data_IF_639413924948
#
_entry.id   IF_639413924948
#
_cell.length_a   1.000
_cell.length_b   1.000
_cell.length_c   1.000
_cell.angle_alpha   90.00
_cell.angle_beta   90.00
_cell.angle_gamma   90.00
#
_symmetry.space_group_name_H-M   'P 1'
#
loop_
_entity.id
_entity.type
_entity.pdbx_description
1 polymer ?
#
# COMPACT_ATOMS: atom_id res chain seq x y z
N UNK A 1 19.86 -6.84 -34.55
CA UNK A 1 20.93 -7.13 -35.49
C UNK A 1 20.29 -8.64 -35.74
N UNK A 2 19.53 -9.44 -36.95
CA UNK A 2 19.59 -10.34 -36.86
C UNK A 2 20.53 -11.24 -37.90
N UNK A 3 20.69 -12.04 -37.39
CA UNK A 3 21.66 -13.44 -37.79
C UNK A 3 20.92 -14.43 -37.72
N UNK A 4 21.61 -15.55 -39.13
CA UNK A 4 21.45 -16.43 -39.61
C UNK A 4 22.30 -17.51 -39.11
N UNK A 5 22.29 -18.41 -38.14
CA UNK A 5 22.66 -19.61 -38.00
C UNK A 5 23.18 -20.95 -38.73
N UNK A 6 24.18 -20.95 -39.41
CA UNK A 6 24.46 -21.87 -39.95
C UNK A 6 25.30 -23.11 -39.90
N UNK A 7 25.06 -23.89 -39.72
CA UNK A 7 25.19 -25.19 -38.99
C UNK A 7 26.09 -25.66 -40.16
N UNK A 8 27.31 -26.49 -39.91
CA UNK A 8 28.28 -26.97 -40.61
C UNK A 8 28.94 -28.36 -39.46
N UNK A 9 28.31 -29.51 -40.04
CA UNK A 9 28.22 -30.97 -39.03
C UNK A 9 29.72 -31.60 -39.13
N UNK A 10 30.35 -30.89 -40.55
CA UNK A 10 31.79 -31.60 -40.53
C UNK A 10 33.06 -31.03 -39.95
N UNK A 11 33.20 -30.95 -38.49
CA UNK A 11 34.19 -29.97 -38.61
C UNK A 11 35.24 -30.06 -38.90
N UNK A 12 35.85 -31.13 -39.34
CA UNK A 12 37.40 -31.43 -39.50
C UNK A 12 37.50 -30.61 -41.21
N UNK A 13 36.53 -30.91 -41.64
CA UNK A 13 36.02 -30.46 -43.50
C UNK A 13 36.07 -28.84 -43.07
N UNK A 14 35.16 -28.08 -42.37
CA UNK A 14 35.19 -27.04 -42.25
C UNK A 14 36.54 -26.57 -41.88
N UNK A 15 37.30 -26.52 -40.83
CA UNK A 15 38.72 -26.32 -40.20
C UNK A 15 39.85 -26.09 -41.75
N UNK A 16 39.88 -27.14 -42.68
CA UNK A 16 39.99 -27.31 -43.89
C UNK A 16 39.93 -26.27 -44.81
N UNK A 17 38.67 -25.96 -44.76
CA UNK A 17 38.28 -25.17 -45.75
C UNK A 17 38.50 -23.47 -45.01
N UNK A 18 38.49 -22.97 -44.20
CA UNK A 18 38.87 -22.00 -43.56
C UNK A 18 40.63 -21.92 -44.19
N UNK A 19 41.36 -22.55 -43.42
CA UNK A 19 42.70 -22.87 -44.18
C UNK A 19 42.82 -22.41 -45.67
N UNK A 20 42.52 -22.93 -46.40
CA UNK A 20 42.68 -22.91 -47.79
C UNK A 20 41.87 -21.53 -47.99
N UNK A 21 40.73 -21.12 -47.57
CA UNK A 21 40.07 -19.48 -48.05
C UNK A 21 39.27 -18.87 -46.05
N UNK A 22 40.60 -18.22 -45.74
CA UNK A 22 40.13 -17.56 -44.49
C UNK A 22 39.30 -16.37 -44.91
N UNK A 23 39.04 -15.78 -45.97
CA UNK A 23 37.94 -14.78 -46.12
C UNK A 23 36.30 -15.48 -45.93
N UNK A 24 36.14 -16.55 -46.32
CA UNK A 24 35.08 -17.53 -45.95
C UNK A 24 34.31 -16.69 -44.93
N UNK A 25 34.55 -16.41 -43.31
CA UNK A 25 34.59 -16.48 -42.17
C UNK A 25 33.81 -14.80 -42.27
N UNK A 26 34.48 -14.27 -42.63
CA UNK A 26 34.34 -12.80 -43.12
C UNK A 26 33.36 -12.54 -43.98
N UNK A 27 32.88 -13.09 -45.28
CA UNK A 27 32.45 -12.92 -45.99
C UNK A 27 31.15 -13.57 -45.68
N UNK A 28 30.69 -14.54 -44.88
CA UNK A 28 29.86 -15.17 -44.29
C UNK A 28 29.27 -14.20 -43.20
N UNK A 29 30.07 -13.43 -42.61
CA UNK A 29 29.88 -12.27 -41.46
C UNK A 29 29.24 -11.21 -42.09
N UNK A 30 29.62 -10.55 -42.98
CA UNK A 30 29.17 -9.90 -43.67
C UNK A 30 27.74 -9.76 -44.27
N UNK A 31 27.41 -10.70 -44.40
CA UNK A 31 26.14 -11.71 -45.22
C UNK A 31 25.48 -11.96 -43.82
N UNK A 32 25.42 -11.79 -42.81
CA UNK A 32 24.85 -11.60 -41.54
C UNK A 32 24.52 -13.43 -40.77
N UNK A 33 25.56 -13.94 -41.95
CA UNK A 33 25.62 -15.51 -41.75
C UNK A 33 26.83 -15.83 -40.44
N UNK A 34 26.47 -16.50 -39.34
CA UNK A 34 27.48 -17.02 -38.72
C UNK A 34 27.63 -18.21 -38.38
N UNK A 35 28.35 -18.68 -38.93
CA UNK A 35 28.87 -20.27 -39.08
C UNK A 35 29.35 -21.07 -37.94
N UNK A 36 28.92 -22.08 -37.50
CA UNK A 36 28.86 -22.83 -36.30
C UNK A 36 28.76 -24.70 -36.48
N UNK A 37 29.87 -24.90 -35.28
CA UNK A 37 30.20 -26.45 -35.30
C UNK A 37 29.67 -26.76 -34.20
N UNK A 38 29.37 -28.00 -34.19
CA UNK A 38 28.71 -28.94 -32.83
C UNK A 38 29.34 -28.45 -31.44
N UNK A 39 30.41 -28.17 -31.08
CA UNK A 39 31.28 -27.53 -30.39
C UNK A 39 30.73 -25.70 -30.21
N UNK A 40 30.52 -25.00 -30.84
CA UNK A 40 30.31 -23.64 -31.03
C UNK A 40 29.12 -23.33 -30.96
N UNK A 41 28.43 -24.12 -31.94
CA UNK A 41 26.35 -24.07 -31.50
C UNK A 41 25.94 -24.21 -30.03
N UNK A 42 26.46 -24.81 -29.40
CA UNK A 42 26.36 -25.51 -28.00
C UNK A 42 26.78 -23.62 -26.95
N UNK A 43 27.80 -22.78 -27.32
CA UNK A 43 28.00 -22.26 -26.64
C UNK A 43 27.30 -20.27 -27.45
N UNK A 44 27.26 -20.83 -28.51
CA UNK A 44 26.20 -19.50 -28.92
C UNK A 44 24.91 -19.42 -28.41
N UNK A 45 23.68 -20.83 -28.42
CA UNK A 45 22.85 -20.97 -27.78
C UNK A 45 22.66 -20.55 -26.12
N UNK A 46 23.80 -21.27 -25.34
CA UNK A 46 24.18 -20.80 -24.16
C UNK A 46 24.19 -19.17 -23.66
N UNK A 47 24.80 -18.53 -24.45
CA UNK A 47 24.94 -16.92 -25.01
C UNK A 47 23.64 -16.55 -24.89
N UNK A 48 23.16 -17.18 -25.74
CA UNK A 48 21.41 -15.87 -26.16
C UNK A 48 20.91 -16.43 -25.13
N UNK A 49 20.42 -17.77 -24.60
CA UNK A 49 19.39 -17.60 -23.54
C UNK A 49 20.29 -16.86 -22.25
N UNK A 50 21.57 -16.48 -22.09
CA UNK A 50 21.95 -15.45 -20.85
C UNK A 50 21.34 -14.45 -21.31
N UNK A 51 21.34 -13.79 -22.69
CA UNK A 51 20.65 -12.61 -22.74
C UNK A 51 19.59 -12.53 -22.75
N UNK A 52 18.87 -13.38 -23.11
CA UNK A 52 17.25 -13.21 -22.60
C UNK A 52 17.00 -13.31 -21.08
N UNK A 53 17.75 -14.82 -20.34
CA UNK A 53 17.91 -14.56 -18.88
C UNK A 53 17.92 -13.10 -18.25
N UNK A 54 18.94 -12.47 -18.84
CA UNK A 54 19.46 -11.17 -18.44
C UNK A 54 18.11 -9.67 -18.62
N UNK A 55 17.94 -9.97 -19.73
CA UNK A 55 16.32 -9.17 -20.38
C UNK A 55 15.06 -9.50 -19.36
N UNK A 56 15.04 -10.63 -18.90
CA UNK A 56 13.57 -11.00 -18.34
C UNK A 56 14.24 -10.12 -16.67
N UNK A 57 15.12 -10.75 -15.85
CA UNK A 57 15.57 -10.20 -15.12
C UNK A 57 15.70 -8.48 -14.40
N UNK A 58 16.08 -7.89 -15.79
CA UNK A 58 15.86 -6.51 -15.85
C UNK A 58 14.83 -5.96 -15.88
N UNK A 59 13.89 -6.32 -16.23
CA UNK A 59 12.00 -6.05 -16.42
C UNK A 59 11.46 -5.90 -15.57
N UNK A 60 12.19 -7.59 -14.71
CA UNK A 60 11.54 -7.56 -13.17
C UNK A 60 11.91 -6.53 -12.09
N UNK A 61 12.83 -6.30 -12.24
CA UNK A 61 13.89 -5.38 -11.45
C UNK A 61 12.91 -3.75 -11.28
N UNK A 62 12.87 -3.10 -12.64
CA UNK A 62 11.81 -2.24 -12.94
C UNK A 62 10.40 -2.49 -12.29
N UNK A 63 9.82 -3.35 -12.52
CA UNK A 63 8.71 -3.59 -11.88
C UNK A 63 8.61 -3.81 -10.68
N UNK A 64 9.58 -4.47 -10.08
CA UNK A 64 9.77 -4.45 -8.36
C UNK A 64 9.78 -3.60 -7.91
N UNK A 65 10.67 -1.99 -8.31
CA UNK A 65 10.85 -0.93 -7.77
C UNK A 65 9.75 0.33 -7.87
N UNK A 66 8.87 0.38 -8.96
CA UNK A 66 7.67 0.68 -9.14
C UNK A 66 6.87 0.21 -7.94
N UNK A 67 6.49 -1.14 -8.19
CA UNK A 67 5.53 -1.34 -6.96
C UNK A 67 5.86 -1.02 -5.55
N UNK A 68 7.44 -1.46 -5.16
CA UNK A 68 8.36 -1.31 -3.80
C UNK A 68 7.67 0.68 -3.55
N UNK A 69 7.55 1.77 -4.81
CA UNK A 69 7.42 2.98 -4.40
C UNK A 69 6.20 3.54 -3.96
N UNK A 70 5.22 2.18 -4.89
CA UNK A 70 3.63 2.89 -4.78
C UNK A 70 3.29 2.32 -3.06
N UNK A 71 4.29 1.38 -2.72
CA UNK A 71 3.49 0.53 -1.43
C UNK A 71 4.04 1.37 -0.24
N UNK A 72 5.60 2.06 -0.57
CA UNK A 72 6.01 3.02 0.35
C UNK A 72 5.01 3.84 0.89
N UNK A 73 4.69 4.92 -0.54
CA UNK A 73 3.61 6.01 -0.62
C UNK A 73 2.30 5.70 0.14
N UNK A 74 1.92 4.39 -0.17
CA UNK A 74 0.66 4.33 0.68
C UNK A 74 1.35 3.62 2.17
N UNK A 75 1.94 2.94 2.56
CA UNK A 75 2.46 2.71 3.54
C UNK A 75 2.73 4.46 4.72
N UNK A 76 3.22 5.28 4.21
CA UNK A 76 3.11 6.87 4.52
C UNK A 76 1.98 7.23 4.40
N UNK A 77 1.11 7.69 4.08
CA UNK A 77 0.16 7.81 3.75
C UNK A 77 -1.07 7.18 4.51
N UNK A 78 -1.17 6.13 5.25
CA UNK A 78 -1.71 5.47 6.25
C UNK A 78 -0.99 5.44 7.90
N UNK A 79 0.17 5.75 7.80
CA UNK A 79 0.66 6.40 8.88
C UNK A 79 1.10 7.46 9.17
N UNK A 80 0.81 8.30 8.35
CA UNK A 80 0.85 10.30 8.35
C UNK A 80 0.00 10.55 8.88
N UNK A 81 -1.04 9.63 9.26
CA UNK A 81 -2.40 10.46 10.26
C UNK A 81 -3.30 10.03 11.22
N UNK A 82 -1.72 9.12 12.67
CA UNK A 82 -2.38 8.91 13.77
C UNK A 82 -3.16 10.16 14.20
N UNK A 83 -2.55 11.42 13.82
CA UNK A 83 -3.37 12.37 14.19
C UNK A 83 -4.62 12.46 14.50
N UNK A 84 -5.08 12.19 13.15
CA UNK A 84 -6.43 12.36 12.84
C UNK A 84 -7.54 11.16 13.32
N UNK A 85 -6.88 10.20 13.64
CA UNK A 85 -7.46 8.70 14.16
C UNK A 85 -7.58 9.38 16.11
N UNK A 86 -6.26 10.39 16.36
CA UNK A 86 -6.35 10.29 17.69
C UNK A 86 -7.33 11.64 18.06
N UNK A 87 -7.40 12.58 17.05
CA UNK A 87 -8.04 13.80 17.42
C UNK A 87 -9.86 13.21 17.03
N UNK A 88 -9.76 12.56 16.28
CA UNK A 88 -11.82 11.68 16.12
C UNK A 88 -11.71 11.25 17.45
N UNK A 89 -10.63 10.98 18.15
CA UNK A 89 -10.75 9.91 18.55
C UNK A 89 -11.53 11.38 20.63
N UNK A 90 -10.56 12.19 20.44
CA UNK A 90 -10.48 13.05 21.14
C UNK A 90 -11.94 13.94 20.82
N UNK A 91 -12.58 14.39 19.72
CA UNK A 91 -13.62 14.97 19.27
C UNK A 91 -14.86 14.13 19.70
N UNK A 92 -14.92 12.53 19.33
CA UNK A 92 -16.04 11.54 20.01
C UNK A 92 -15.36 11.74 21.61
N UNK A 93 -14.83 12.13 22.07
CA UNK A 93 -14.55 12.12 23.71
C UNK A 93 -15.29 13.32 23.74
N UNK A 94 -15.23 14.22 23.49
CA UNK A 94 -15.86 15.92 23.94
C UNK A 94 -17.03 15.47 23.96
N UNK A 95 -17.45 15.07 22.60
CA UNK A 95 -18.90 15.06 22.42
C UNK A 95 -19.79 14.22 23.15
N UNK A 96 -19.18 13.51 23.59
CA UNK A 96 -19.40 12.51 24.78
C UNK A 96 -19.68 13.12 26.47
N UNK A 97 -18.81 14.19 26.32
CA UNK A 97 -18.07 14.58 27.53
C UNK A 97 -18.85 16.14 27.92
N UNK A 98 -19.02 16.99 26.58
CA UNK A 98 -20.40 17.90 26.63
C UNK A 98 -21.62 17.72 26.38
N UNK A 99 -22.31 18.69 27.15
CA UNK A 99 -22.21 19.43 28.38
C UNK A 99 -23.01 18.87 29.23
N UNK A 100 -22.27 19.49 30.34
CA UNK A 100 -22.21 18.55 31.61
C UNK A 100 -23.94 19.52 32.45
N UNK A 101 -24.06 20.64 31.62
CA UNK A 101 -24.67 21.54 32.08
C UNK A 101 -26.06 21.16 31.32
N UNK A 102 -26.38 19.69 31.00
CA UNK A 102 -28.19 19.29 31.03
C UNK A 102 -27.92 18.65 32.30
N UNK A 103 -26.76 17.83 33.09
CA UNK A 103 -27.07 17.34 34.80
C UNK A 103 -26.58 17.72 35.75
N UNK A 104 -25.48 19.46 35.82
CA UNK A 104 -24.85 19.57 37.11
C UNK A 104 -24.58 21.24 36.65
N UNK A 105 -25.73 21.80 37.58
CA UNK A 105 -25.58 23.21 37.98
C UNK A 105 -27.24 23.62 38.59
N UNK A 106 -27.37 24.73 38.61
CA UNK A 106 -29.14 25.54 39.53
C UNK A 106 -29.88 25.34 38.30
N UNK A 107 -29.36 25.47 37.23
CA UNK A 107 -30.39 25.39 36.33
C UNK A 107 -30.54 23.88 35.14
N UNK A 108 -30.38 22.92 35.84
CA UNK A 108 -29.88 21.70 34.62
C UNK A 108 -31.26 21.57 34.00
N UNK A 109 -31.08 20.78 33.10
CA UNK A 109 -32.36 20.42 32.16
C UNK A 109 -33.12 19.02 32.97
N UNK A 110 -32.32 18.38 33.56
CA UNK A 110 -33.12 17.33 34.34
C UNK A 110 -34.07 17.35 35.39
N UNK A 111 -33.59 18.59 36.16
CA UNK A 111 -34.22 18.74 37.42
C UNK A 111 -35.55 20.19 36.58
N UNK A 112 -35.42 20.95 35.57
CA UNK A 112 -36.35 21.16 34.85
C UNK A 112 -37.62 20.54 34.09
N UNK A 113 -37.26 19.29 33.89
CA UNK A 113 -37.84 18.33 33.20
C UNK A 113 -38.71 17.68 34.02
N UNK A 114 -38.28 17.16 35.50
CA UNK A 114 -38.86 16.64 36.63
C UNK A 114 -40.14 17.97 37.29
N UNK A 115 -39.13 19.04 37.25
CA UNK A 115 -40.47 19.94 38.03
C UNK A 115 -41.44 20.40 37.29
N UNK A 116 -41.45 19.95 35.56
CA UNK A 116 -41.94 20.12 34.40
C UNK A 116 -43.41 19.12 35.15
N UNK A 117 -42.85 17.99 35.39
CA UNK A 117 -43.88 16.48 35.54
C UNK A 117 -44.41 16.83 36.95
N UNK A 118 -43.89 17.05 38.06
CA UNK A 118 -44.54 17.61 39.75
C UNK A 118 -45.92 18.75 38.78
N UNK A 119 -45.68 20.05 38.07
CA UNK A 119 -46.28 20.70 37.87
C UNK A 119 -47.65 20.34 36.90
N UNK A 120 -47.99 19.17 36.58
CA UNK A 120 -49.02 18.09 35.96
C UNK A 120 -48.90 18.15 34.39
N UNK A 121 -47.70 17.95 33.90
CA UNK A 121 -47.42 17.97 32.76
C UNK A 121 -47.39 16.20 32.00
N UNK A 122 -48.64 15.78 31.17
CA UNK A 122 -48.90 14.10 31.16
C UNK A 122 -47.83 13.92 30.39
N UNK A 123 -46.74 13.45 30.69
CA UNK A 123 -45.66 12.27 30.29
C UNK A 123 -46.03 10.66 30.23
N UNK A 124 -45.74 10.25 29.38
CA UNK A 124 -45.76 8.79 29.67
C UNK A 124 -44.61 7.82 29.47
N UNK A 125 -43.26 8.28 29.73
CA UNK A 125 -42.36 7.36 30.21
C UNK A 125 -41.29 8.65 31.56
N UNK A 126 -40.65 7.60 32.40
CA UNK A 126 -39.64 8.34 33.21
C UNK A 126 -38.04 8.75 32.83
N UNK A 127 -37.52 9.06 33.66
CA UNK A 127 -36.22 9.52 33.46
C UNK A 127 -35.29 8.58 33.85
N UNK A 128 -34.40 8.18 33.54
CA UNK A 128 -33.28 6.95 34.03
C UNK A 128 -32.71 7.45 35.75
N UNK A 129 -32.59 6.36 36.54
CA UNK A 129 -32.35 6.78 37.96
C UNK A 129 -30.91 7.26 38.31
N UNK A 130 -29.96 6.48 37.61
CA UNK A 130 -28.87 7.26 37.35
C UNK A 130 -28.47 8.55 37.67
N UNK A 131 -29.45 9.03 36.39
CA UNK A 131 -29.51 10.83 35.52
C UNK A 131 -30.02 11.50 36.81
N UNK A 132 -30.85 10.94 37.37
CA UNK A 132 -31.52 11.92 38.42
C UNK A 132 -30.55 12.04 39.95
N UNK A 133 -29.93 10.97 39.94
CA UNK A 133 -28.89 10.78 41.48
C UNK A 133 -27.63 12.19 41.25
N UNK A 134 -27.37 12.26 40.01
CA UNK A 134 -26.01 13.34 39.71
C UNK A 134 -26.83 14.50 40.15
N UNK A 135 -27.84 14.46 39.35
CA UNK A 135 -28.37 16.09 39.63
C UNK A 135 -28.44 16.46 41.14
N UNK A 136 -28.99 16.00 41.63
CA UNK A 136 -29.41 16.08 43.20
C UNK A 136 -27.87 15.97 44.54
N UNK A 137 -26.69 15.59 43.80
CA UNK A 137 -25.56 15.32 44.58
C UNK A 137 -24.68 16.66 44.50
N UNK A 138 -24.97 18.18 44.24
CA UNK A 138 -24.54 19.09 43.99
C UNK A 138 -25.02 19.79 45.19
N UNK A 139 -24.31 20.53 46.72
CA UNK A 139 -24.23 20.97 47.38
C UNK A 139 -25.27 22.22 46.84
N UNK A 140 -25.87 22.59 47.47
CA UNK A 140 -27.14 23.90 47.85
C UNK A 140 -26.62 24.77 48.51
N UNK A 141 -25.50 25.92 47.94
CA UNK A 141 -25.03 26.93 48.64
C UNK A 141 -26.82 27.50 48.83
N UNK A 142 -26.77 28.02 50.43
CA UNK A 142 -27.89 28.28 50.31
C UNK A 142 -28.16 30.02 50.31
N UNK A 143 -29.07 30.29 48.97
CA UNK A 143 -29.34 31.90 49.07
C UNK A 143 -29.40 32.74 50.09
N UNK A 144 -28.39 33.53 50.36
CA UNK A 144 -28.14 34.33 51.39
C UNK A 144 -29.79 34.36 51.73
N UNK A 145 -29.94 34.77 53.39
CA UNK A 145 -30.38 35.46 54.38
C UNK A 145 -29.93 36.34 54.97
#
# INVERSE_FOLDING_TARGET
MDFVLMFVPIEPAFLLALRERPEIFQEAYDRQVVMVTHSTLMATLRTIHGIWKNERIARNHIAIAERAGALYEKFVGFTGDPGRVGKHVNDAKDSYEGPRETGEGPGNLVRQVEMLKELGAKTSKGLHPKLLERALDVPTDPING
#
